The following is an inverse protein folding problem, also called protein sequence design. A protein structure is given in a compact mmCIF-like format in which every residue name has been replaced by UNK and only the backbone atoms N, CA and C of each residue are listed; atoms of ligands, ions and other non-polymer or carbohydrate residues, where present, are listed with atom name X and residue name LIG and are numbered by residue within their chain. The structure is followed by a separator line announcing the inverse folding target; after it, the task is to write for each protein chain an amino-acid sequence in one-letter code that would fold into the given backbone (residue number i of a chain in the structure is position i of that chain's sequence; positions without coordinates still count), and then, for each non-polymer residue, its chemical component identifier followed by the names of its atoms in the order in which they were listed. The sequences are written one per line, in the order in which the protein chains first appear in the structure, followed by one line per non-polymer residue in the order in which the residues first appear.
data_IF_071544474333
#
_entry.id   IF_071544474333
#
_cell.length_a   1.000
_cell.length_b   1.000
_cell.length_c   1.000
_cell.angle_alpha   90.00
_cell.angle_beta   90.00
_cell.angle_gamma   90.00
#
_symmetry.space_group_name_H-M   'P 1'
#
loop_
_entity.id
_entity.type
_entity.pdbx_description
1 polymer ?
#
# COMPACT_ATOMS: atom_id res chain seq x y z
N UNK A 1 -45.75 47.74 -1.40
CA UNK A 1 -44.48 47.91 -1.95
C UNK A 1 -43.25 48.53 -1.92
N UNK A 2 -42.55 47.95 -1.75
CA UNK A 2 -41.27 48.36 -1.78
C UNK A 2 -40.32 49.22 -0.73
N UNK A 3 -39.46 48.63 0.21
CA UNK A 3 -38.06 48.19 0.58
C UNK A 3 -37.76 49.55 1.22
N UNK A 4 -36.87 48.91 2.29
CA UNK A 4 -35.26 49.60 2.55
C UNK A 4 -34.92 50.83 2.83
N UNK A 5 -34.63 51.24 3.25
CA UNK A 5 -32.85 51.51 4.27
C UNK A 5 -32.91 52.45 4.98
N UNK A 6 -31.65 52.47 5.82
CA UNK A 6 -31.32 53.02 6.99
C UNK A 6 -31.83 53.98 7.59
N UNK A 7 -31.53 53.71 9.16
CA UNK A 7 -31.73 55.08 10.44
C UNK A 7 -30.63 54.13 11.05
N UNK A 8 -29.59 55.41 10.72
CA UNK A 8 -28.39 55.50 12.11
C UNK A 8 -29.23 55.48 13.65
N UNK A 9 -28.39 54.82 14.11
CA UNK A 9 -27.64 55.48 15.66
C UNK A 9 -28.44 56.06 16.78
N UNK A 10 -28.45 55.82 18.19
CA UNK A 10 -28.72 56.25 19.57
C UNK A 10 -30.28 56.19 20.04
N UNK A 11 -30.20 55.59 20.92
CA UNK A 11 -30.07 55.73 22.71
C UNK A 11 -30.58 54.81 23.62
N UNK A 12 -30.00 54.06 24.47
CA UNK A 12 -30.28 53.76 25.65
C UNK A 12 -29.95 52.97 26.58
N UNK A 13 -29.37 52.59 26.88
CA UNK A 13 -29.31 52.21 28.60
C UNK A 13 -30.06 50.91 28.82
N UNK A 14 -29.32 49.94 29.47
CA UNK A 14 -28.94 49.75 31.14
C UNK A 14 -28.31 48.81 31.10
N UNK A 15 -27.66 48.03 32.07
CA UNK A 15 -26.35 46.60 31.87
C UNK A 15 -26.67 45.55 32.70
N UNK A 16 -27.11 44.41 32.21
CA UNK A 16 -26.20 42.97 33.05
C UNK A 16 -26.09 42.27 31.97
N UNK A 17 -25.39 41.03 32.62
CA UNK A 17 -24.78 39.74 32.13
C UNK A 17 -24.16 39.60 30.84
N UNK A 18 -23.33 39.21 30.30
CA UNK A 18 -22.58 38.78 29.65
C UNK A 18 -21.23 37.56 30.21
N UNK A 19 -21.72 36.65 31.07
CA UNK A 19 -20.67 35.47 31.70
C UNK A 19 -21.51 34.38 31.06
N UNK A 20 -22.08 34.31 30.17
CA UNK A 20 -22.79 33.33 29.64
C UNK A 20 -22.37 32.35 28.65
N UNK A 21 -22.17 33.03 27.62
CA UNK A 21 -21.52 32.36 26.16
C UNK A 21 -20.14 31.69 25.90
N UNK A 22 -19.18 31.68 27.29
CA UNK A 22 -18.32 31.39 27.05
C UNK A 22 -17.81 29.76 27.00
N UNK A 23 -19.11 29.38 27.80
CA UNK A 23 -18.61 27.77 28.02
C UNK A 23 -19.60 26.52 27.24
N UNK A 24 -20.64 27.23 26.36
CA UNK A 24 -21.13 26.13 25.68
C UNK A 24 -20.34 26.40 24.51
N UNK A 25 -19.53 26.81 23.65
CA UNK A 25 -18.85 27.24 22.61
C UNK A 25 -17.44 25.72 23.15
N UNK A 26 -17.10 25.82 24.22
CA UNK A 26 -16.07 24.99 24.80
C UNK A 26 -16.41 23.49 24.86
N UNK A 27 -17.41 23.19 25.47
CA UNK A 27 -17.96 21.87 25.27
C UNK A 27 -18.72 21.24 23.97
N UNK A 28 -18.88 22.51 23.33
CA UNK A 28 -19.59 21.75 21.67
C UNK A 28 -17.97 21.56 21.34
N UNK A 29 -17.22 22.39 21.41
CA UNK A 29 -15.61 21.92 21.01
C UNK A 29 -15.17 20.79 20.64
N UNK A 30 -15.10 20.66 22.66
CA UNK A 30 -14.31 19.21 23.08
C UNK A 30 -15.29 17.64 23.04
N UNK A 31 -16.97 17.60 22.37
CA UNK A 31 -17.85 16.66 22.12
C UNK A 31 -17.03 16.32 21.03
N UNK A 32 -17.58 17.24 20.16
CA UNK A 32 -17.10 16.70 18.51
C UNK A 32 -15.76 16.43 18.46
N UNK A 33 -14.66 17.25 18.97
CA UNK A 33 -13.11 16.55 18.77
C UNK A 33 -12.70 15.24 19.58
N UNK A 34 -13.63 15.38 20.94
CA UNK A 34 -13.88 13.37 20.97
C UNK A 34 -14.38 12.34 20.02
N UNK A 35 -16.07 13.00 19.38
CA UNK A 35 -16.30 11.99 18.21
C UNK A 35 -14.94 11.45 17.60
N UNK A 36 -14.40 12.64 16.54
CA UNK A 36 -13.77 12.32 15.96
C UNK A 36 -12.24 11.22 16.18
N UNK A 37 -11.55 11.80 17.10
CA UNK A 37 -10.39 11.30 17.74
C UNK A 37 -11.23 9.29 17.98
N UNK A 38 -12.71 9.06 18.86
CA UNK A 38 -12.65 7.90 18.69
C UNK A 38 -13.20 7.19 17.05
N UNK A 39 -13.03 7.70 16.03
CA UNK A 39 -13.74 7.47 14.91
C UNK A 39 -12.28 7.29 14.45
N UNK A 40 -11.61 7.86 14.26
CA UNK A 40 -10.02 8.08 13.65
C UNK A 40 -9.38 6.59 14.24
N UNK A 41 -9.33 6.46 15.46
CA UNK A 41 -9.05 5.57 16.40
C UNK A 41 -9.83 4.05 15.79
N UNK A 42 -11.26 3.86 16.16
CA UNK A 42 -12.02 2.92 14.88
C UNK A 42 -11.48 2.74 14.05
N UNK A 43 -11.12 3.45 13.00
CA UNK A 43 -11.14 3.19 11.73
C UNK A 43 -9.39 2.61 11.50
N UNK A 44 -8.84 3.26 12.54
CA UNK A 44 -6.99 2.83 12.68
C UNK A 44 -7.05 1.08 12.94
N UNK A 45 -8.09 0.91 14.01
CA UNK A 45 -8.47 -0.38 14.45
C UNK A 45 -9.20 -1.40 13.69
N UNK A 46 -10.36 -1.00 13.16
CA UNK A 46 -10.46 -1.88 11.88
C UNK A 46 -9.37 -1.78 10.66
N UNK A 47 -8.66 -0.87 10.22
CA UNK A 47 -8.11 -1.02 9.34
C UNK A 47 -6.67 -2.05 9.63
N UNK A 48 -6.07 -1.89 11.23
CA UNK A 48 -5.39 -2.92 11.86
C UNK A 48 -5.84 -4.15 11.87
N UNK A 49 -7.24 -4.44 12.35
CA UNK A 49 -7.42 -5.80 12.26
C UNK A 49 -8.16 -6.34 10.53
N UNK A 50 -8.28 -5.40 9.95
CA UNK A 50 -7.82 -6.06 8.49
C UNK A 50 -7.05 -6.32 7.98
N UNK A 51 -5.74 -5.70 8.23
CA UNK A 51 -4.36 -6.40 7.85
C UNK A 51 -4.07 -7.56 8.90
N UNK A 52 -4.75 -8.53 9.89
CA UNK A 52 -4.56 -9.46 10.64
C UNK A 52 -5.11 -10.72 10.69
N UNK A 53 -5.57 -10.80 9.37
CA UNK A 53 -6.30 -11.71 8.79
C UNK A 53 -5.08 -12.78 8.21
N UNK A 54 -4.40 -14.17 7.85
CA UNK A 54 -3.76 -14.50 7.48
C UNK A 54 -4.42 -15.72 6.54
N UNK A 55 -4.69 -15.65 5.33
CA UNK A 55 -5.68 -16.35 4.49
C UNK A 55 -4.27 -17.13 4.36
N UNK A 56 -4.91 -18.60 4.96
CA UNK A 56 -4.13 -19.66 4.63
C UNK A 56 -3.34 -19.36 3.13
N UNK A 57 -1.81 -19.34 3.89
CA UNK A 57 -0.50 -19.06 3.09
C UNK A 57 -0.41 -20.26 2.11
N UNK A 58 -0.74 -20.43 0.80
CA UNK A 58 -0.51 -21.12 0.04
C UNK A 58 0.64 -22.07 -0.16
N UNK A 59 0.87 -23.65 -0.37
CA UNK A 59 1.71 -24.13 -0.37
C UNK A 59 2.17 -23.69 -1.85
N UNK A 60 3.89 -23.89 -1.96
CA UNK A 60 4.49 -23.58 -3.15
C UNK A 60 4.20 -24.32 -4.60
N UNK A 61 4.14 -23.79 -5.27
CA UNK A 61 3.36 -24.45 -6.78
C UNK A 61 4.26 -25.55 -6.98
N UNK A 62 5.57 -25.60 -6.61
CA UNK A 62 7.07 -27.13 -6.97
C UNK A 62 6.75 -27.77 -5.97
N UNK A 63 6.10 -27.53 -4.89
CA UNK A 63 5.97 -28.60 -3.68
C UNK A 63 4.30 -29.47 -4.24
N UNK A 64 3.20 -28.89 -4.86
CA UNK A 64 2.22 -29.52 -5.52
C UNK A 64 2.65 -30.74 -6.80
N UNK A 65 3.37 -29.68 -7.53
CA UNK A 65 3.86 -29.99 -9.14
C UNK A 65 5.58 -30.77 -9.25
N UNK A 66 5.55 -31.57 -8.17
CA UNK A 66 7.08 -32.39 -7.92
C UNK A 66 7.88 -32.72 -9.13
N UNK A 67 7.31 -33.27 -10.25
CA UNK A 67 7.98 -33.46 -11.32
C UNK A 67 8.22 -32.13 -12.18
N UNK A 68 7.33 -31.18 -12.22
CA UNK A 68 8.00 -29.61 -13.02
C UNK A 68 9.69 -29.42 -12.28
N UNK A 69 10.28 -29.59 -13.17
CA UNK A 69 11.51 -28.90 -12.80
C UNK A 69 11.66 -27.33 -13.37
N UNK A 70 12.19 -26.97 -12.71
CA UNK A 70 13.56 -25.17 -13.28
C UNK A 70 14.20 -25.44 -14.46
N UNK A 71 13.87 -24.63 -15.44
CA UNK A 71 14.93 -24.53 -16.48
C UNK A 71 16.31 -24.26 -16.38
N UNK A 72 17.26 -25.64 -16.23
CA UNK A 72 18.38 -24.99 -16.04
C UNK A 72 19.08 -23.97 -16.58
N UNK A 73 19.04 -23.46 -18.00
CA UNK A 73 19.54 -22.35 -18.71
C UNK A 73 19.76 -21.19 -17.65
N UNK A 74 18.40 -20.62 -17.22
CA UNK A 74 18.22 -19.60 -16.60
C UNK A 74 18.84 -19.35 -14.85
N UNK A 75 19.58 -18.62 -15.03
CA UNK A 75 21.13 -18.13 -13.62
C UNK A 75 19.80 -17.83 -12.67
N UNK A 76 20.35 -18.29 -11.67
CA UNK A 76 20.08 -17.97 -10.15
C UNK A 76 20.50 -16.97 -9.68
N UNK A 77 19.45 -16.04 -8.65
CA UNK A 77 19.43 -14.91 -8.19
C UNK A 77 20.80 -14.50 -7.20
N UNK A 78 22.23 -14.18 -7.53
CA UNK A 78 23.18 -13.51 -6.42
C UNK A 78 22.88 -12.17 -5.99
N UNK A 79 23.85 -11.78 -5.66
CA UNK A 79 23.95 -10.55 -4.86
C UNK A 79 24.49 -9.33 -5.60
N UNK A 80 25.49 -10.11 -6.52
CA UNK A 80 25.55 -8.79 -7.36
C UNK A 80 24.81 -8.63 -8.50
N UNK A 81 23.81 -9.30 -8.68
CA UNK A 81 22.50 -8.98 -9.70
C UNK A 81 21.93 -7.67 -8.46
N UNK A 82 21.45 -8.25 -7.34
CA UNK A 82 20.66 -7.31 -6.53
C UNK A 82 21.10 -5.86 -6.05
N UNK A 83 22.55 -6.40 -6.17
CA UNK A 83 23.27 -4.62 -6.21
C UNK A 83 23.13 -3.64 -7.43
N UNK A 84 23.28 -4.48 -8.75
CA UNK A 84 23.02 -3.87 -10.30
C UNK A 84 21.51 -2.88 -9.98
N UNK A 85 20.31 -3.72 -9.83
CA UNK A 85 19.17 -3.44 -9.27
C UNK A 85 18.83 -2.36 -8.29
N UNK A 86 19.75 -2.29 -7.38
CA UNK A 86 19.62 -1.15 -6.43
C UNK A 86 20.36 -0.06 -7.35
N UNK A 87 21.01 0.22 -8.24
CA UNK A 87 21.96 0.72 -8.80
C UNK A 87 20.97 1.69 -9.78
N UNK A 88 19.52 1.35 -9.96
CA UNK A 88 18.72 1.50 -11.23
C UNK A 88 17.05 1.63 -10.29
N UNK A 89 17.08 1.26 -9.19
CA UNK A 89 15.81 1.70 -8.59
C UNK A 89 16.12 1.91 -7.16
N UNK A 90 15.38 2.98 -7.07
CA UNK A 90 14.89 3.30 -5.11
C UNK A 90 14.69 2.26 -4.58
N UNK A 91 14.48 2.15 -3.24
CA UNK A 91 14.38 1.20 -2.30
C UNK A 91 13.55 0.80 -2.06
N UNK A 92 12.18 2.10 -2.64
CA UNK A 92 10.46 1.67 -2.53
C UNK A 92 10.07 0.62 -3.35
N UNK A 93 11.10 0.92 -4.46
CA UNK A 93 10.82 0.15 -5.94
C UNK A 93 11.16 -1.17 -5.79
N UNK A 94 12.15 -1.58 -5.25
CA UNK A 94 13.20 -2.94 -5.03
C UNK A 94 12.44 -3.52 -3.83
N UNK A 95 11.66 -4.95 -3.73
CA UNK A 95 11.32 -5.35 -2.61
C UNK A 95 12.36 -6.84 -2.40
N UNK A 96 13.20 -7.61 -1.88
CA UNK A 96 14.26 -8.55 -1.92
C UNK A 96 14.28 -9.24 -0.20
N UNK A 97 13.79 -10.67 -0.64
CA UNK A 97 14.36 -11.38 0.31
C UNK A 97 15.63 -11.40 1.51
N UNK A 98 15.39 -10.64 2.35
CA UNK A 98 16.58 -10.57 3.19
C UNK A 98 16.20 -11.27 4.33
N UNK A 99 15.22 -12.73 4.39
CA UNK A 99 14.96 -13.74 5.44
C UNK A 99 13.87 -12.84 5.88
N UNK A 100 13.77 -11.57 6.30
CA UNK A 100 13.00 -10.40 7.54
C UNK A 100 11.87 -10.37 6.78
N UNK A 101 11.73 -10.04 5.50
CA UNK A 101 10.40 -9.44 4.63
C UNK A 101 9.75 -10.50 3.87
N UNK A 102 10.02 -11.33 3.70
CA UNK A 102 9.13 -13.06 3.61
C UNK A 102 7.73 -12.65 2.76
N UNK A 103 7.32 -11.93 4.10
CA UNK A 103 5.62 -11.61 3.75
C UNK A 103 5.67 -10.89 2.50
N UNK A 104 6.54 -9.47 2.38
CA UNK A 104 5.95 -8.58 1.43
C UNK A 104 6.02 -9.30 -0.16
N UNK A 105 6.65 -10.34 -0.28
CA UNK A 105 6.36 -10.97 -1.49
C UNK A 105 5.72 -11.87 -1.84
N UNK A 106 5.15 -12.77 -0.60
CA UNK A 106 3.66 -13.25 -0.58
C UNK A 106 2.44 -12.34 -1.93
N UNK A 107 1.83 -11.38 -1.33
CA UNK A 107 1.20 -11.22 -2.69
C UNK A 107 1.45 -11.03 -3.76
N UNK A 108 2.71 -10.88 -4.58
CA UNK A 108 3.13 -10.81 -5.53
C UNK A 108 3.93 -12.44 -6.42
N UNK A 109 4.08 -13.38 -5.33
CA UNK A 109 4.20 -15.05 -5.54
C UNK A 109 2.77 -15.49 -5.44
N UNK A 110 1.92 -14.85 -4.97
CA UNK A 110 0.74 -16.00 -5.09
C UNK A 110 -0.12 -15.28 -6.03
N UNK A 111 -0.95 -16.23 -6.90
CA UNK A 111 -2.08 -15.88 -7.65
C UNK A 111 -3.54 -15.13 -7.37
N UNK A 112 -4.20 -14.59 -8.00
CA UNK A 112 -5.82 -13.93 -7.25
C UNK A 112 -6.69 -15.03 -6.76
N UNK A 113 -6.28 -16.22 -7.41
CA UNK A 113 -7.38 -17.37 -6.98
C UNK A 113 -6.66 -18.36 -6.14
N UNK A 114 -5.87 -17.74 -5.46
CA UNK A 114 -4.53 -18.71 -3.96
C UNK A 114 -4.73 -20.05 -4.76
N UNK A 115 -4.31 -20.76 -5.60
CA UNK A 115 -4.29 -22.02 -6.53
C UNK A 115 -2.46 -22.00 -6.45
N UNK A 116 -1.92 -20.96 -7.04
CA UNK A 116 -0.33 -21.40 -7.53
C UNK A 116 0.24 -20.01 -6.11
N UNK A 117 1.43 -20.43 -6.11
CA UNK A 117 2.46 -19.59 -4.75
C UNK A 117 3.75 -20.27 -5.97
N UNK A 118 4.39 -18.59 -6.29
CA UNK A 118 5.95 -19.10 -6.86
C UNK A 118 7.00 -18.72 -5.92
N UNK A 119 7.89 -19.20 -5.97
CA UNK A 119 9.27 -18.68 -4.73
C UNK A 119 10.17 -17.15 -5.47
N UNK A 120 9.79 -16.94 -6.03
CA UNK A 120 10.53 -15.53 -6.62
C UNK A 120 11.01 -14.63 -5.24
N UNK A 121 12.07 -14.00 -4.75
CA UNK A 121 13.19 -13.31 -4.02
C UNK A 121 13.00 -12.15 -4.42
N UNK A 122 12.91 -11.60 -5.64
CA UNK A 122 12.97 -10.22 -5.81
C UNK A 122 11.82 -9.64 -6.79
N UNK A 123 10.94 -8.76 -5.98
CA UNK A 123 10.01 -8.06 -6.59
C UNK A 123 10.91 -6.42 -7.38
N UNK A 124 10.88 -6.01 -8.72
CA UNK A 124 10.93 -4.59 -9.30
C UNK A 124 10.32 -4.39 -9.61
N UNK A 125 9.33 -3.06 -9.35
CA UNK A 125 8.60 -1.86 -9.63
C UNK A 125 9.21 -0.71 -10.10
N UNK A 126 9.46 -0.92 -11.36
CA UNK A 126 10.05 0.85 -12.09
C UNK A 126 8.74 1.61 -12.59
N UNK A 127 9.70 2.76 -12.71
CA UNK A 127 8.54 3.58 -12.81
C UNK A 127 8.47 4.60 -14.48
N UNK A 128 9.80 3.98 -14.68
CA UNK A 128 10.09 4.82 -16.50
C UNK A 128 10.31 3.69 -17.02
N UNK A 129 9.86 3.79 -18.33
CA UNK A 129 10.64 2.79 -19.54
C UNK A 129 12.17 3.00 -19.83
N UNK A 130 12.88 3.78 -19.05
CA UNK A 130 14.41 3.78 -19.44
C UNK A 130 14.65 2.63 -18.15
N UNK A 131 14.30 2.37 -17.06
CA UNK A 131 14.39 1.58 -16.40
C UNK A 131 13.92 0.48 -16.53
N UNK A 132 12.97 -0.11 -16.95
CA UNK A 132 12.39 -0.96 -17.32
C UNK A 132 13.41 -1.81 -18.73
N UNK A 133 14.02 -0.86 -19.65
CA UNK A 133 14.75 -0.86 -20.69
C UNK A 133 16.11 -1.53 -20.03
N UNK A 134 16.83 -1.28 -19.02
CA UNK A 134 18.16 -1.61 -18.25
C UNK A 134 18.07 -2.49 -17.27
N UNK A 135 16.52 -3.23 -17.04
CA UNK A 135 16.30 -4.34 -16.21
C UNK A 135 16.66 -5.37 -17.37
N UNK A 136 15.68 -4.93 -18.24
CA UNK A 136 15.14 -6.20 -18.92
C UNK A 136 16.72 -6.25 -19.57
N UNK A 137 17.21 -5.67 -20.51
CA UNK A 137 18.91 -5.62 -20.80
C UNK A 137 19.57 -6.57 -20.08
N UNK A 138 19.81 -6.63 -18.60
CA UNK A 138 20.56 -6.62 -17.97
C UNK A 138 20.36 -8.07 -17.48
N UNK A 139 19.04 -8.44 -17.37
CA UNK A 139 18.44 -10.04 -17.28
C UNK A 139 18.74 -10.76 -18.59
N UNK A 140 18.30 -10.44 -19.62
CA UNK A 140 18.72 -11.37 -20.81
C UNK A 140 19.85 -11.33 -21.14
N UNK A 141 21.03 -10.33 -20.86
CA UNK A 141 22.51 -10.68 -20.51
C UNK A 141 22.83 -11.80 -19.53
N UNK A 142 21.80 -11.64 -18.50
CA UNK A 142 22.10 -12.84 -17.28
C UNK A 142 21.94 -14.02 -17.54
N UNK A 143 20.79 -14.38 -18.29
CA UNK A 143 19.95 -15.47 -18.15
C UNK A 143 19.04 -15.44 -17.22
N UNK A 144 18.42 -13.76 -16.83
CA UNK A 144 17.49 -14.27 -15.24
C UNK A 144 16.12 -14.29 -15.81
N UNK A 145 15.32 -15.12 -15.71
CA UNK A 145 13.73 -15.36 -16.05
C UNK A 145 12.91 -14.27 -15.50
N UNK A 146 12.02 -13.51 -15.99
CA UNK A 146 11.35 -12.16 -15.86
C UNK A 146 9.82 -13.11 -15.95
N UNK A 147 9.21 -12.62 -14.87
CA UNK A 147 7.82 -12.53 -14.72
C UNK A 147 7.20 -11.03 -14.85
N UNK A 148 6.29 -10.67 -16.31
CA UNK A 148 5.66 -8.99 -16.08
C UNK A 148 4.57 -9.72 -15.05
N UNK A 149 4.27 -8.73 -14.19
CA UNK A 149 2.78 -8.62 -13.05
C UNK A 149 2.46 -7.46 -13.83
N UNK A 150 1.16 -7.25 -13.82
CA UNK A 150 0.11 -6.28 -13.78
C UNK A 150 -0.44 -6.28 -12.23
N UNK A 151 -2.00 -5.77 -12.30
CA UNK A 151 -2.93 -5.91 -11.29
C UNK A 151 -3.02 -7.81 -10.95
N UNK A 152 -2.15 -8.35 -11.11
CA UNK A 152 -2.58 -9.72 -10.70
C UNK A 152 -4.18 -10.54 -10.52
N UNK A 153 -4.89 -9.98 -11.48
CA UNK A 153 -6.01 -10.77 -11.23
C UNK A 153 -6.35 -11.79 -12.12
N UNK A 154 -5.37 -12.35 -13.05
CA UNK A 154 -5.69 -13.47 -13.96
C UNK A 154 -5.98 -14.78 -13.36
N UNK A 155 -6.87 -15.62 -14.08
CA UNK A 155 -7.20 -16.84 -13.00
C UNK A 155 -6.90 -18.05 -13.76
N UNK A 156 -5.76 -17.72 -14.76
CA UNK A 156 -5.02 -18.82 -14.90
C UNK A 156 -3.36 -19.19 -14.88
N UNK A 157 -3.33 -18.35 -13.22
CA UNK A 157 -2.02 -18.52 -12.40
C UNK A 157 -0.21 -18.35 -13.07
N UNK A 158 -0.95 -17.46 -14.11
CA UNK A 158 0.67 -17.26 -15.11
C UNK A 158 1.27 -16.10 -14.79
N UNK A 159 0.33 -15.56 -13.53
CA UNK A 159 1.23 -14.09 -12.72
C UNK A 159 1.89 -14.37 -11.59
N UNK A 160 2.48 -15.47 -10.91
CA UNK A 160 2.48 -16.27 -9.57
C UNK A 160 3.82 -16.85 -10.16
#
# INVERSE_FOLDING_TARGET
MRTSQSLLQLAGKVPYKRTFLRNFKLIASNIQQRSYASLENEAEKTAEIHKKVPSKVVSYTTDIYTHLKRNPNFKELSPDDIKFFQSILSPSELIVDNGNNQDDLIPYNTDWMKKYRGKSKLVAKPKTTAQISKLVKYCNEKKLAIVPQGGNTGLVGKNA
#
